data_IF_712705638156
#
_entry.id   IF_712705638156
#
_cell.length_a   1.000
_cell.length_b   1.000
_cell.length_c   1.000
_cell.angle_alpha   90.00
_cell.angle_beta   90.00
_cell.angle_gamma   90.00
#
_symmetry.space_group_name_H-M   'P 1'
#
loop_
_entity.id
_entity.type
_entity.pdbx_description
1 polymer ?
#
# COMPACT_ATOMS: atom_id res chain seq x y z
N UNK A 1 -4.03 -12.01 -25.67
CA UNK A 1 -3.98 -10.88 -24.80
C UNK A 1 -3.90 -11.35 -23.17
N UNK A 2 -3.51 -10.72 -22.41
CA UNK A 2 -3.73 -10.83 -21.04
C UNK A 2 -5.52 -10.07 -20.68
N UNK A 3 -5.47 -9.51 -21.50
CA UNK A 3 -7.27 -8.67 -21.87
C UNK A 3 -7.74 -9.88 -21.69
N UNK A 4 -7.76 -10.88 -22.39
CA UNK A 4 -9.08 -11.95 -23.22
C UNK A 4 -8.67 -13.18 -22.44
N UNK A 5 -7.80 -13.36 -21.59
CA UNK A 5 -7.19 -14.81 -20.71
C UNK A 5 -6.74 -14.43 -19.15
N UNK A 6 -6.61 -13.29 -18.95
CA UNK A 6 -6.29 -12.93 -17.69
C UNK A 6 -5.00 -13.19 -17.30
N UNK A 7 -4.60 -13.05 -16.44
CA UNK A 7 -2.78 -13.79 -15.52
C UNK A 7 -2.81 -15.13 -14.70
N UNK A 8 -2.03 -16.02 -14.99
CA UNK A 8 -1.58 -17.01 -14.15
C UNK A 8 -1.43 -16.48 -12.95
N UNK A 9 -2.32 -16.94 -11.60
CA UNK A 9 -1.70 -16.35 -10.32
C UNK A 9 -0.24 -16.95 -9.88
N UNK A 10 0.59 -17.81 -10.38
CA UNK A 10 1.64 -17.93 -9.87
C UNK A 10 2.64 -17.22 -10.70
N UNK A 11 2.58 -16.00 -11.85
CA UNK A 11 3.12 -14.90 -12.34
C UNK A 11 2.86 -13.82 -12.15
N UNK A 12 1.27 -13.67 -11.39
CA UNK A 12 1.28 -12.29 -11.00
C UNK A 12 2.16 -11.16 -10.52
N UNK A 13 2.60 -11.75 -9.35
CA UNK A 13 3.46 -11.04 -9.09
C UNK A 13 4.65 -10.26 -9.28
N UNK A 14 4.59 -11.23 -10.81
CA UNK A 14 6.38 -10.34 -11.84
C UNK A 14 5.41 -9.53 -12.79
N UNK A 15 4.01 -9.74 -12.95
CA UNK A 15 3.64 -9.25 -14.26
C UNK A 15 2.48 -7.89 -13.79
N UNK A 16 2.35 -7.54 -12.57
CA UNK A 16 1.35 -6.26 -12.07
C UNK A 16 2.00 -5.61 -12.11
N UNK A 17 3.37 -5.29 -10.73
CA UNK A 17 4.18 -3.91 -11.17
C UNK A 17 4.47 -3.15 -13.03
N UNK A 18 4.31 -4.10 -13.88
CA UNK A 18 4.02 -3.43 -15.45
C UNK A 18 3.04 -2.96 -15.34
N UNK A 19 1.79 -3.91 -15.22
CA UNK A 19 0.41 -3.07 -15.31
C UNK A 19 -0.20 -2.24 -14.13
N UNK A 20 0.82 -2.08 -13.21
CA UNK A 20 0.45 -1.05 -12.62
C UNK A 20 1.04 0.57 -12.90
N UNK A 21 2.13 0.54 -14.05
CA UNK A 21 3.26 1.38 -14.26
C UNK A 21 4.23 1.67 -13.04
N UNK A 22 4.65 0.39 -12.10
CA UNK A 22 5.82 0.45 -11.52
C UNK A 22 6.74 0.37 -12.03
N UNK A 23 6.76 -0.72 -13.31
CA UNK A 23 8.26 -0.62 -14.08
C UNK A 23 7.50 -0.30 -15.48
N UNK A 24 8.45 0.32 -16.31
CA UNK A 24 8.31 0.47 -17.52
C UNK A 24 8.52 -1.26 -18.15
N UNK A 25 8.09 -0.99 -19.40
CA UNK A 25 7.87 -2.43 -20.00
C UNK A 25 9.06 -2.83 -21.14
N UNK A 26 9.80 -1.58 -21.32
CA UNK A 26 11.40 -1.33 -21.61
C UNK A 26 12.33 -1.46 -21.07
N UNK A 27 11.94 -1.57 -19.69
CA UNK A 27 12.88 -1.83 -18.52
C UNK A 27 13.70 -3.36 -18.19
N UNK A 28 15.04 -3.04 -18.04
CA UNK A 28 16.34 -4.07 -17.97
C UNK A 28 15.70 -4.90 -16.12
N UNK A 29 16.38 -5.55 -16.02
CA UNK A 29 16.39 -6.12 -14.79
C UNK A 29 17.01 -5.01 -13.63
N UNK A 30 18.20 -4.76 -13.84
CA UNK A 30 19.16 -3.91 -13.16
C UNK A 30 18.50 -2.43 -13.41
N UNK A 31 18.14 -1.85 -14.11
CA UNK A 31 16.56 -0.56 -13.54
C UNK A 31 15.90 -1.14 -13.08
N UNK A 32 14.90 -2.31 -12.88
CA UNK A 32 13.72 -2.84 -12.34
C UNK A 32 14.15 -2.68 -10.50
N UNK A 33 15.51 -3.16 -10.31
CA UNK A 33 16.32 -2.91 -8.89
C UNK A 33 16.55 -1.95 -8.46
N UNK A 34 16.56 -0.90 -9.36
CA UNK A 34 17.12 0.41 -8.71
C UNK A 34 15.87 0.66 -8.91
N UNK A 35 14.51 0.93 -9.82
CA UNK A 35 13.22 1.35 -9.14
C UNK A 35 12.61 0.68 -7.73
N UNK A 36 12.77 -0.81 -7.66
CA UNK A 36 12.52 -0.62 -6.29
C UNK A 36 13.13 -0.41 -4.93
N UNK A 37 14.56 -0.06 -4.90
CA UNK A 37 15.48 0.32 -4.30
C UNK A 37 14.33 1.64 -3.94
N UNK A 38 14.65 2.83 -5.21
CA UNK A 38 14.40 3.94 -5.01
C UNK A 38 12.74 4.35 -4.34
N UNK A 39 11.88 3.64 -4.96
CA UNK A 39 10.43 3.03 -4.17
C UNK A 39 10.68 2.34 -2.86
N UNK A 40 11.14 2.10 -2.01
CA UNK A 40 11.73 1.39 -1.23
C UNK A 40 11.99 2.38 0.26
N UNK A 41 13.34 3.26 -0.30
CA UNK A 41 13.51 4.87 0.22
C UNK A 41 12.54 5.63 0.36
N UNK A 42 10.99 5.83 -0.91
CA UNK A 42 10.48 6.51 -0.68
C UNK A 42 9.39 6.57 -0.06
N UNK A 43 8.87 4.99 0.16
CA UNK A 43 7.88 4.56 1.14
C UNK A 43 8.36 4.92 2.57
N UNK A 44 9.91 4.25 2.50
CA UNK A 44 10.53 4.75 4.40
C UNK A 44 10.42 6.29 4.78
N UNK A 45 10.49 7.00 3.33
CA UNK A 45 10.37 8.60 4.19
C UNK A 45 8.62 8.83 4.25
N UNK A 46 7.82 8.67 3.48
CA UNK A 46 6.64 8.51 3.95
C UNK A 46 6.28 7.83 5.02
N UNK A 47 6.28 6.74 5.69
CA UNK A 47 6.56 6.18 7.23
C UNK A 47 6.98 7.10 7.92
N UNK A 48 8.58 7.61 7.72
CA UNK A 48 9.02 8.64 9.07
C UNK A 48 8.43 9.16 8.78
N UNK A 49 7.76 10.32 7.93
CA UNK A 49 6.78 11.67 7.70
C UNK A 49 6.17 11.78 8.60
N UNK A 50 5.12 10.58 8.56
CA UNK A 50 3.38 9.74 9.05
C UNK A 50 4.20 9.68 10.73
N UNK A 51 5.44 9.10 11.07
CA UNK A 51 5.52 8.64 11.76
C UNK A 51 5.88 9.82 12.94
N UNK A 52 6.67 10.57 12.64
CA UNK A 52 6.78 11.99 13.43
C UNK A 52 6.52 12.50 13.85
N UNK A 53 6.65 13.37 15.11
CA UNK A 53 5.53 14.12 15.86
C UNK A 53 4.91 14.98 15.45
N UNK A 54 2.89 15.49 15.74
CA UNK A 54 2.54 16.38 14.93
C UNK A 54 2.39 17.31 15.80
N UNK A 55 2.61 18.03 15.64
CA UNK A 55 2.15 19.60 16.38
C UNK A 55 1.38 20.35 16.42
N UNK A 56 0.86 19.84 14.76
CA UNK A 56 -0.33 20.85 14.13
C UNK A 56 -1.94 19.77 14.62
N UNK A 57 -2.70 20.76 15.52
CA UNK A 57 -3.82 20.15 15.75
C UNK A 57 -4.73 19.54 14.82
N UNK A 58 -4.83 20.42 13.31
CA UNK A 58 -5.33 20.08 12.22
C UNK A 58 -5.04 18.73 11.89
N UNK A 59 -4.10 18.71 11.79
CA UNK A 59 -3.29 17.34 11.15
C UNK A 59 -2.92 16.35 11.64
N UNK A 60 -3.06 16.54 12.71
CA UNK A 60 -3.60 15.25 13.94
C UNK A 60 -4.54 14.90 13.81
N UNK A 61 -6.02 15.74 14.10
CA UNK A 61 -7.52 15.42 14.06
C UNK A 61 -7.63 14.91 12.30
N UNK A 62 -6.79 14.92 11.63
CA UNK A 62 -6.86 14.39 10.28
C UNK A 62 -6.24 13.09 9.91
N UNK A 63 -5.47 13.03 10.90
CA UNK A 63 -4.74 11.10 11.04
C UNK A 63 -5.75 10.58 11.90
N UNK A 64 -6.87 11.40 12.74
CA UNK A 64 -7.25 10.39 14.13
C UNK A 64 -8.82 9.93 13.03
N UNK A 65 -9.52 10.51 12.47
CA UNK A 65 -10.65 10.72 11.39
C UNK A 65 -10.12 9.59 10.30
N UNK A 66 -8.90 9.34 9.45
CA UNK A 66 -8.79 8.22 8.69
C UNK A 66 -8.02 7.38 9.39
N UNK A 67 -7.72 7.19 10.57
CA UNK A 67 -7.14 6.11 11.29
C UNK A 67 -8.77 5.23 11.82
N UNK A 68 -10.18 6.33 12.57
CA UNK A 68 -11.21 5.66 12.59
C UNK A 68 -11.73 4.94 11.20
N UNK A 69 -11.79 5.72 10.21
CA UNK A 69 -12.44 4.74 9.09
C UNK A 69 -11.70 3.48 8.51
N UNK A 70 -9.77 3.93 8.79
CA UNK A 70 -9.21 2.64 8.15
C UNK A 70 -10.01 1.04 8.76
N UNK A 71 -10.19 1.74 10.15
CA UNK A 71 -9.94 0.57 11.09
C UNK A 71 -10.93 -0.11 11.00
N UNK A 72 -12.33 0.46 10.77
CA UNK A 72 -13.65 -0.18 10.24
C UNK A 72 -13.55 -0.88 9.09
N UNK A 73 -12.95 -0.21 8.16
CA UNK A 73 -12.60 -0.84 6.80
C UNK A 73 -11.70 -2.42 7.08
N UNK A 74 -11.04 -2.31 7.47
CA UNK A 74 -9.89 -3.42 7.93
C UNK A 74 -10.69 -4.86 8.24
N UNK A 75 -11.32 -4.67 9.70
CA UNK A 75 -11.88 -5.30 10.13
C UNK A 75 -13.17 -5.97 9.01
N UNK A 76 -13.77 -5.58 8.21
CA UNK A 76 -14.40 -5.91 7.11
C UNK A 76 -14.10 -6.10 6.27
N UNK A 77 -12.95 -6.32 5.82
CA UNK A 77 -11.56 -6.84 4.39
C UNK A 77 -12.84 -8.21 4.80
N UNK A 78 -12.42 -9.18 3.75
CA UNK A 78 -12.84 -10.69 3.66
C UNK A 78 -12.23 -11.45 4.13
N UNK A 79 -12.73 -12.09 5.54
CA UNK A 79 -12.34 -13.02 6.42
C UNK A 79 -12.33 -14.45 5.86
N UNK A 80 -12.81 -14.81 4.72
CA UNK A 80 -12.51 -16.00 4.08
C UNK A 80 -11.74 -16.51 2.93
N UNK A 81 -10.68 -14.95 2.93
CA UNK A 81 -9.69 -15.43 2.00
C UNK A 81 -8.50 -16.11 3.35
N UNK A 82 -7.59 -16.90 2.41
CA UNK A 82 -6.54 -17.41 3.71
C UNK A 82 -5.62 -16.16 3.86
N UNK A 83 -5.36 -15.56 3.31
CA UNK A 83 -4.37 -14.34 3.77
C UNK A 83 -4.91 -13.45 4.48
N UNK A 84 -6.00 -13.25 4.49
CA UNK A 84 -6.73 -12.27 5.71
C UNK A 84 -7.42 -12.90 6.95
N UNK A 85 -7.43 -14.40 6.74
CA UNK A 85 -8.21 -15.69 7.90
C UNK A 85 -7.13 -15.00 9.24
N UNK A 86 -8.33 -15.71 10.23
CA UNK A 86 -8.13 -15.87 11.46
C UNK A 86 -7.46 -14.40 12.33
N UNK A 87 -8.17 -14.49 13.65
CA UNK A 87 -7.87 -13.51 14.77
C UNK A 87 -6.53 -12.47 14.56
N UNK A 88 -6.18 -11.83 15.18
CA UNK A 88 -5.14 -10.83 15.22
C UNK A 88 -4.13 -11.03 13.94
N UNK A 89 -4.64 -11.40 12.58
CA UNK A 89 -3.63 -11.41 11.42
C UNK A 89 -2.81 -10.11 10.94
N UNK A 90 -1.57 -10.81 11.21
CA UNK A 90 -0.33 -9.68 10.89
C UNK A 90 -0.87 -8.86 9.69
N UNK A 91 -1.53 -9.53 8.37
CA UNK A 91 -0.90 -8.88 7.21
C UNK A 91 -2.84 -7.86 7.15
N UNK A 92 -3.39 -8.01 7.93
CA UNK A 92 -4.13 -6.88 8.24
C UNK A 92 -3.70 -5.46 8.82
N UNK A 93 -3.00 -5.52 9.61
CA UNK A 93 -1.88 -4.74 9.92
C UNK A 93 -0.79 -4.40 9.00
N UNK A 94 -0.19 -5.14 8.28
CA UNK A 94 0.57 -4.95 7.27
C UNK A 94 -0.88 -3.96 6.07
N UNK A 95 -1.78 -4.31 5.47
CA UNK A 95 -2.84 -3.74 5.27
C UNK A 95 -3.38 -1.84 5.72
N UNK A 96 -3.63 -2.27 7.06
CA UNK A 96 -3.73 -0.18 7.60
C UNK A 96 -2.90 0.61 7.89
N UNK A 97 -1.31 -0.41 7.66
CA UNK A 97 -0.13 0.44 7.32
C UNK A 97 0.22 0.82 6.03
N UNK A 98 -0.17 0.42 5.15
CA UNK A 98 -0.27 1.05 4.07
C UNK A 98 -1.21 1.54 3.41
N UNK A 99 -2.35 2.06 4.30
CA UNK A 99 -3.85 2.61 3.73
C UNK A 99 -3.10 4.45 4.55
N UNK A 100 -2.51 4.22 5.84
CA UNK A 100 -2.14 5.27 6.64
C UNK A 100 -1.09 5.95 6.05
N UNK A 101 0.02 5.73 5.25
CA UNK A 101 1.21 6.04 4.59
C UNK A 101 0.86 6.34 3.13
N UNK A 102 -0.33 6.08 2.71
CA UNK A 102 -1.55 6.62 1.63
C UNK A 102 -1.84 7.87 2.07
N UNK A 103 -2.44 7.65 2.92
CA UNK A 103 -3.22 8.88 2.95
C UNK A 103 -2.25 10.22 3.70
N UNK A 104 -0.93 9.85 4.62
CA UNK A 104 -0.04 10.76 4.23
C UNK A 104 0.43 11.32 3.12
N UNK A 105 1.06 10.14 2.21
CA UNK A 105 1.06 10.74 0.60
C UNK A 105 0.42 11.78 0.19
N UNK A 106 -1.06 11.39 -0.20
CA UNK A 106 -1.76 11.71 -0.80
C UNK A 106 -2.79 12.71 0.59
N UNK A 107 -2.84 13.83 1.08
CA UNK A 107 -3.83 13.80 1.92
C UNK A 107 -5.25 14.72 1.93
N UNK A 108 -5.06 15.04 0.39
CA UNK A 108 -6.23 15.73 -0.42
C UNK A 108 -7.16 14.71 -0.60
N UNK A 109 -6.88 13.42 -1.37
CA UNK A 109 -7.65 12.64 -1.39
C UNK A 109 -7.75 11.55 -0.49
N UNK A 110 -7.14 11.53 0.97
CA UNK A 110 -7.64 11.20 2.05
C UNK A 110 -7.83 9.36 1.59
N UNK A 111 -8.38 8.55 2.81
CA UNK A 111 -8.97 7.34 2.97
C UNK A 111 -10.13 7.22 1.96
#
# INVERSE_FOLDING_TARGET
>A
TIFFAGIDPSIAYEVWPFLLHLYPFDSTFEQREQIRHNKYLHYQKIRARREAPINDPEQLQFFHDVEAIIEKDVVRTDRSHPYFKGDDNPNLRIMKEILMNYAAYCPTMGY
#
